data_IF_958908780428
#
_entry.id   IF_958908780428
#
_cell.length_a   1.000
_cell.length_b   1.000
_cell.length_c   1.000
_cell.angle_alpha   90.00
_cell.angle_beta   90.00
_cell.angle_gamma   90.00
#
_symmetry.space_group_name_H-M   'P 1'
#
loop_
_entity.id
_entity.type
_entity.pdbx_description
1 polymer ?
#
# COMPACT_ATOMS: atom_id res chain seq x y z
N UNK A 1 -57.77 32.58 -24.53
CA UNK A 1 -57.16 32.80 -23.73
C UNK A 1 -56.74 32.43 -22.69
N UNK A 2 -56.00 30.92 -22.02
CA UNK A 2 -55.70 30.60 -21.10
C UNK A 2 -54.71 29.73 -21.43
N UNK A 3 -53.43 29.68 -21.14
CA UNK A 3 -53.04 28.44 -22.10
C UNK A 3 -51.66 28.76 -21.83
N UNK A 4 -50.95 29.31 -20.81
CA UNK A 4 -49.50 29.38 -20.94
C UNK A 4 -49.11 28.84 -19.53
N UNK A 5 -49.16 28.04 -19.07
CA UNK A 5 -48.55 27.22 -17.53
C UNK A 5 -48.34 25.96 -17.61
N UNK A 6 -47.20 25.05 -18.30
CA UNK A 6 -46.68 24.14 -18.32
C UNK A 6 -45.93 23.72 -19.05
N UNK A 7 -44.98 24.80 -18.24
CA UNK A 7 -43.37 24.45 -18.87
C UNK A 7 -42.49 25.31 -17.85
N UNK A 8 -42.73 24.83 -16.48
CA UNK A 8 -41.58 25.20 -15.52
C UNK A 8 -41.26 23.95 -14.90
N UNK A 9 -41.10 22.85 -15.33
CA UNK A 9 -40.56 21.85 -13.89
C UNK A 9 -39.82 20.52 -14.64
N UNK A 10 -38.57 21.11 -15.40
CA UNK A 10 -37.70 20.10 -15.79
C UNK A 10 -36.43 20.48 -15.78
N UNK A 11 -36.07 21.23 -14.72
CA UNK A 11 -34.61 21.64 -14.47
C UNK A 11 -33.54 21.52 -13.38
N UNK A 12 -34.20 20.49 -12.44
CA UNK A 12 -33.77 20.18 -11.09
C UNK A 12 -33.19 19.13 -10.56
N UNK A 13 -33.13 17.85 -11.63
CA UNK A 13 -32.91 16.76 -11.23
C UNK A 13 -31.30 16.36 -12.04
N UNK A 14 -30.83 17.01 -11.65
CA UNK A 14 -29.39 16.68 -12.66
C UNK A 14 -28.42 17.11 -12.01
N UNK A 15 -28.11 16.96 -10.54
CA UNK A 15 -27.24 18.27 -10.05
C UNK A 15 -26.90 17.06 -8.47
N UNK A 16 -27.45 15.85 -8.53
CA UNK A 16 -27.12 15.02 -7.77
C UNK A 16 -26.29 13.71 -7.58
N UNK A 17 -25.93 13.52 -8.75
CA UNK A 17 -25.21 12.26 -9.51
C UNK A 17 -23.69 11.89 -9.16
N UNK A 18 -23.51 13.26 -9.17
CA UNK A 18 -21.61 13.40 -8.61
C UNK A 18 -21.33 13.13 -7.75
N UNK A 19 -21.63 13.10 -6.65
CA UNK A 19 -21.56 12.63 -4.81
C UNK A 19 -21.13 11.22 -4.63
N UNK A 20 -22.25 10.50 -4.94
CA UNK A 20 -22.27 9.20 -5.13
C UNK A 20 -21.04 8.27 -5.20
N UNK A 21 -20.53 8.45 -6.40
CA UNK A 21 -19.23 8.00 -6.74
C UNK A 21 -18.13 8.45 -5.98
N UNK A 22 -18.01 9.27 -5.03
CA UNK A 22 -16.54 9.63 -3.78
C UNK A 22 -16.90 8.88 -2.57
N UNK A 23 -18.58 9.05 -2.06
CA UNK A 23 -18.74 8.33 -1.19
C UNK A 23 -18.32 6.95 -1.53
N UNK A 24 -18.78 6.09 -2.43
CA UNK A 24 -18.16 4.53 -2.27
C UNK A 24 -16.56 4.23 -2.45
N UNK A 25 -16.10 5.12 -3.09
CA UNK A 25 -14.88 4.89 -2.91
C UNK A 25 -13.91 4.86 -1.32
N UNK A 26 -14.58 5.87 -0.67
CA UNK A 26 -14.52 5.74 0.98
C UNK A 26 -15.60 4.90 1.90
N UNK A 27 -16.10 4.67 1.28
CA UNK A 27 -16.50 3.15 2.31
C UNK A 27 -15.96 1.79 2.07
N UNK A 28 -15.03 1.83 0.29
CA UNK A 28 -14.19 0.53 0.45
C UNK A 28 -13.98 0.48 2.07
N UNK A 29 -14.09 -0.48 2.71
CA UNK A 29 -13.59 -0.92 4.00
C UNK A 29 -12.34 -1.55 3.41
N UNK A 30 -11.05 -1.37 4.75
CA UNK A 30 -9.45 -1.65 4.03
C UNK A 30 -9.84 -3.08 3.88
N UNK A 31 -9.35 -3.88 2.70
CA UNK A 31 -9.49 -4.93 2.67
C UNK A 31 -7.99 -5.54 3.53
N UNK A 32 -8.65 -6.44 4.00
CA UNK A 32 -7.64 -7.54 4.55
C UNK A 32 -7.18 -9.06 4.11
N UNK A 33 -6.68 -9.53 4.32
CA UNK A 33 -6.16 -10.54 3.40
C UNK A 33 -5.45 -11.95 4.17
N UNK A 34 -5.59 -13.06 3.58
CA UNK A 34 -5.29 -14.24 4.45
C UNK A 34 -3.44 -14.15 4.50
N UNK A 35 -2.87 -14.95 5.13
CA UNK A 35 -1.41 -14.72 4.81
C UNK A 35 -0.88 -15.79 3.83
N UNK A 36 -1.35 -16.36 3.39
CA UNK A 36 -0.71 -17.35 1.82
C UNK A 36 -1.43 -16.32 1.25
N UNK A 37 -2.94 -16.55 1.11
CA UNK A 37 -3.33 -15.50 -0.22
C UNK A 37 -2.08 -13.69 -0.53
N UNK A 38 -1.51 -13.13 1.06
CA UNK A 38 -1.02 -12.14 0.35
C UNK A 38 0.55 -12.24 0.30
N UNK A 39 0.83 -13.44 0.81
CA UNK A 39 2.43 -13.75 0.17
C UNK A 39 2.41 -13.80 -1.23
N UNK A 40 1.06 -14.56 -1.79
CA UNK A 40 1.12 -15.05 -3.57
C UNK A 40 0.81 -13.88 -4.25
N UNK A 41 0.19 -12.53 -3.47
CA UNK A 41 -0.31 -11.93 -4.26
C UNK A 41 1.29 -10.18 -4.12
N UNK A 42 1.91 -10.65 -3.30
CA UNK A 42 2.82 -9.37 -3.27
C UNK A 42 4.12 -10.20 -3.03
N UNK A 43 4.79 -11.07 -2.60
CA UNK A 43 6.08 -11.73 -3.50
C UNK A 43 6.44 -11.87 -4.82
N UNK A 44 7.83 -10.80 -4.73
CA UNK A 44 8.40 -10.50 -6.39
C UNK A 44 7.20 -9.44 -6.90
N UNK A 45 6.67 -8.83 -6.21
CA UNK A 45 5.80 -7.27 -6.69
C UNK A 45 7.00 -6.09 -6.69
N UNK A 46 6.90 -4.85 -7.50
CA UNK A 46 7.23 -4.25 -7.60
C UNK A 46 7.06 -3.02 -6.58
N UNK A 47 7.56 -2.28 -5.79
CA UNK A 47 6.98 -0.74 -5.00
C UNK A 47 5.75 0.16 -5.47
N UNK A 48 5.75 -0.04 -6.55
CA UNK A 48 4.40 0.50 -7.27
C UNK A 48 3.53 -0.19 -7.38
N UNK A 49 3.55 -1.82 -7.33
CA UNK A 49 2.14 -2.82 -7.89
C UNK A 49 1.50 -2.38 -5.87
N UNK A 50 2.29 -2.61 -4.89
CA UNK A 50 1.81 -2.33 -3.73
C UNK A 50 1.43 -1.33 -3.35
N UNK A 51 1.59 0.08 -3.48
CA UNK A 51 1.26 1.53 -3.47
C UNK A 51 -0.07 1.14 -4.25
N UNK A 52 -0.29 0.90 -5.19
CA UNK A 52 -1.27 1.06 -5.98
C UNK A 52 -2.45 0.04 -5.58
N UNK A 53 -2.05 -0.80 -4.82
CA UNK A 53 -2.94 -2.08 -4.01
C UNK A 53 -3.12 -1.51 -2.54
N UNK A 54 -2.04 -1.02 -1.83
CA UNK A 54 -2.48 -1.16 -0.29
C UNK A 54 -2.43 0.31 0.18
N UNK A 55 -2.33 0.95 -1.06
CA UNK A 55 -1.40 2.50 -0.59
C UNK A 55 -0.58 2.59 0.23
N UNK A 56 -0.19 4.08 0.78
CA UNK A 56 1.03 4.25 1.31
C UNK A 56 1.08 3.30 2.36
N UNK A 57 2.57 2.95 3.25
CA UNK A 57 2.97 2.14 4.17
C UNK A 57 3.03 3.12 5.30
N UNK A 58 2.58 2.48 6.63
CA UNK A 58 2.40 3.66 7.87
C UNK A 58 4.04 4.33 7.83
N UNK A 59 4.62 2.99 7.83
CA UNK A 59 6.03 3.78 7.85
C UNK A 59 7.55 2.71 7.11
N UNK A 60 8.15 3.54 6.32
CA UNK A 60 9.32 3.15 5.50
C UNK A 60 10.49 3.17 6.23
N UNK A 61 11.42 2.02 6.44
CA UNK A 61 12.68 2.62 6.69
C UNK A 61 13.69 1.62 6.09
N UNK A 62 14.99 2.30 5.65
CA UNK A 62 16.24 1.72 5.12
C UNK A 62 17.30 1.18 6.05
N UNK A 63 17.60 -0.07 6.10
CA UNK A 63 18.69 -0.46 7.11
C UNK A 63 19.24 0.32 6.96
N UNK A 64 20.18 1.43 8.03
CA UNK A 64 21.45 2.27 8.03
C UNK A 64 22.49 1.28 8.38
N UNK A 65 23.38 1.65 7.55
CA UNK A 65 25.26 0.87 7.51
C UNK A 65 25.35 1.15 8.85
N UNK A 66 25.80 0.53 9.50
CA UNK A 66 26.37 0.11 10.83
C UNK A 66 28.15 1.15 10.77
N UNK A 67 27.92 2.31 11.20
CA UNK A 67 29.22 3.40 11.30
C UNK A 67 30.59 2.90 11.31
N UNK A 68 30.47 1.65 11.26
CA UNK A 68 32.33 0.88 11.30
C UNK A 68 32.52 0.16 10.41
N UNK A 69 31.67 -0.22 9.65
CA UNK A 69 31.53 -1.34 8.43
C UNK A 69 32.97 -1.58 7.77
N UNK A 70 33.43 -0.27 7.46
CA UNK A 70 34.72 0.01 6.81
C UNK A 70 35.80 -0.46 7.95
N UNK A 71 35.65 -0.16 8.80
CA UNK A 71 37.00 -0.37 10.43
C UNK A 71 36.69 -2.33 10.27
N UNK A 72 35.87 -3.02 9.94
CA UNK A 72 36.27 -4.62 10.47
C UNK A 72 36.17 -5.05 8.85
N UNK A 73 36.95 -4.81 7.72
CA UNK A 73 36.82 -5.71 6.82
C UNK A 73 37.97 -5.08 6.06
N UNK A 74 39.05 -3.94 6.73
CA UNK A 74 40.34 -4.23 5.98
C UNK A 74 40.68 -4.18 4.67
N UNK A 75 39.82 -4.45 3.88
CA UNK A 75 40.07 -3.83 2.44
C UNK A 75 38.66 -2.83 1.62
N UNK A 76 39.20 -1.98 1.13
CA UNK A 76 38.29 -1.23 0.54
C UNK A 76 36.98 -2.11 -0.90
N UNK A 77 36.11 -1.93 0.04
CA UNK A 77 35.01 -3.03 -0.88
C UNK A 77 35.43 -2.01 -2.74
N UNK A 78 35.82 -2.64 -3.19
CA UNK A 78 35.83 -1.87 -4.65
C UNK A 78 34.44 -1.10 -5.20
N UNK A 79 34.45 -0.10 -5.45
CA UNK A 79 33.11 1.17 -5.52
C UNK A 79 32.21 1.16 -6.63
N UNK A 80 32.93 -0.35 -7.76
CA UNK A 80 31.99 -1.03 -8.77
C UNK A 80 30.77 -1.47 -8.42
N UNK A 81 30.93 -2.30 -7.19
CA UNK A 81 29.72 -2.94 -7.34
C UNK A 81 28.73 -2.52 -6.47
N UNK A 82 26.94 -2.49 -7.19
CA UNK A 82 25.75 -2.02 -7.47
C UNK A 82 25.32 -2.66 -6.20
N UNK A 83 25.46 -1.62 -4.77
CA UNK A 83 24.74 -1.78 -3.77
C UNK A 83 23.49 -2.25 -3.77
N UNK A 84 22.72 -3.33 -3.28
CA UNK A 84 21.20 -3.28 -3.37
C UNK A 84 20.92 -2.37 -2.21
N UNK A 85 19.74 -1.77 -2.98
CA UNK A 85 18.80 -0.56 -2.37
C UNK A 85 17.99 -1.67 -1.67
N UNK A 86 17.61 -1.35 -0.14
CA UNK A 86 17.18 -2.17 0.47
C UNK A 86 15.96 -1.09 1.02
N UNK A 87 14.68 -2.08 1.19
CA UNK A 87 14.10 -0.78 1.59
C UNK A 87 12.69 -2.17 2.84
N UNK A 88 12.16 -1.33 3.68
CA UNK A 88 11.44 -2.01 4.62
C UNK A 88 9.73 -1.35 4.93
N UNK A 89 8.57 -1.65 4.18
CA UNK A 89 7.52 -1.04 4.67
C UNK A 89 6.78 -1.72 5.69
N UNK A 90 5.96 -1.19 6.13
CA UNK A 90 4.94 -1.34 7.28
C UNK A 90 3.47 -0.72 7.08
N UNK A 91 2.94 -2.51 7.61
CA UNK A 91 1.31 -1.44 7.12
C UNK A 91 0.72 -2.35 8.27
N UNK A 92 -0.12 -1.31 9.31
CA UNK A 92 -0.86 -2.18 10.21
C UNK A 92 -2.30 -2.93 10.02
N UNK A 93 -2.46 -3.36 10.83
CA UNK A 93 -3.79 -4.29 10.61
C UNK A 93 -4.38 -5.04 9.12
N UNK A 94 -3.38 -5.58 8.31
CA UNK A 94 -3.65 -6.10 7.39
C UNK A 94 -3.93 -7.44 6.91
N UNK A 95 -3.29 -8.14 7.70
CA UNK A 95 -3.47 -9.42 7.32
C UNK A 95 -3.64 -10.54 8.79
N UNK A 96 -4.78 -11.55 8.41
CA UNK A 96 -5.41 -11.97 9.43
C UNK A 96 -4.37 -13.46 9.80
N UNK A 97 -4.33 -13.43 11.09
CA UNK A 97 -3.87 -14.78 11.69
C UNK A 97 -4.85 -15.65 12.11
N UNK A 98 -5.93 -15.42 12.00
CA UNK A 98 -7.53 -16.00 12.29
C UNK A 98 -8.51 -15.99 11.75
N UNK A 99 -9.67 -16.26 11.92
CA UNK A 99 -10.97 -15.68 11.53
C UNK A 99 -11.52 -14.30 11.30
N UNK A 100 -10.95 -13.65 12.74
CA UNK A 100 -11.41 -12.39 12.91
C UNK A 100 -10.15 -11.15 13.49
N UNK A 101 -9.02 -11.77 13.56
CA UNK A 101 -7.98 -10.86 14.37
C UNK A 101 -7.03 -10.92 13.35
N UNK A 102 -6.01 -9.41 12.69
CA UNK A 102 -4.86 -9.27 12.25
C UNK A 102 -4.02 -9.00 12.86
N UNK A 103 -2.32 -9.34 12.26
CA UNK A 103 -1.14 -8.95 12.71
C UNK A 103 -1.26 -7.37 12.73
N UNK A 104 -0.78 -6.73 14.23
CA UNK A 104 -0.41 -5.87 14.15
C UNK A 104 0.18 -4.66 13.43
N UNK A 105 1.28 -5.75 12.34
CA UNK A 105 1.96 -5.44 11.93
C UNK A 105 2.57 -6.54 10.55
N UNK A 106 2.61 -6.09 9.32
CA UNK A 106 2.92 -6.98 8.47
C UNK A 106 4.48 -5.90 8.09
N UNK A 107 5.68 -6.57 7.66
CA UNK A 107 6.47 -5.60 7.24
C UNK A 107 6.95 -6.25 5.82
N UNK A 108 7.03 -5.71 4.78
CA UNK A 108 7.58 -5.92 3.35
C UNK A 108 9.17 -5.38 3.14
N UNK A 109 9.95 -6.38 2.77
CA UNK A 109 11.31 -5.63 2.44
C UNK A 109 11.31 -5.95 0.76
N UNK A 110 11.45 -4.86 0.18
CA UNK A 110 11.91 -4.66 -0.96
C UNK A 110 13.90 -4.59 -1.21
N UNK A 111 14.15 -4.96 -2.28
CA UNK A 111 15.59 -5.06 -2.97
C UNK A 111 15.32 -4.84 -4.14
N UNK A 112 15.64 -3.88 -4.42
CA UNK A 112 16.27 -3.40 -5.78
C UNK A 112 14.56 -3.38 -6.63
N UNK A 113 13.42 -2.53 -5.86
CA UNK A 113 12.36 -2.54 -6.16
C UNK A 113 11.47 -3.80 -6.39
N UNK A 114 12.02 -4.99 -5.59
CA UNK A 114 11.22 -6.15 -5.63
C UNK A 114 10.75 -6.35 -4.64
N UNK A 115 9.49 -7.11 -3.62
CA UNK A 115 9.19 -7.54 -2.54
C UNK A 115 9.96 -9.15 -2.63
N UNK A 116 11.03 -9.03 -1.72
CA UNK A 116 11.54 -10.66 -1.55
C UNK A 116 11.29 -11.15 -0.11
N UNK A 117 10.78 -10.48 0.58
CA UNK A 117 10.26 -10.99 2.00
C UNK A 117 9.49 -10.23 2.54
N UNK A 118 8.38 -10.85 3.45
CA UNK A 118 7.02 -10.36 4.30
C UNK A 118 7.13 -11.09 5.45
N UNK A 119 7.07 -10.04 6.41
CA UNK A 119 7.45 -10.79 8.11
C UNK A 119 5.51 -10.18 8.48
N UNK A 120 5.25 -10.71 9.49
CA UNK A 120 3.67 -10.93 9.65
C UNK A 120 4.58 -10.81 11.91
N UNK A 121 3.80 -9.86 12.16
CA UNK A 121 4.28 -9.47 13.75
C UNK A 121 2.53 -8.96 14.47
N UNK A 122 2.81 -10.25 15.76
CA UNK A 122 1.74 -9.73 16.98
C UNK A 122 2.43 -8.19 17.53
#
# INVERSE_FOLDING_TARGET
MKKLDTLFTLATVLLFSANIALAETLAKGKKTYKEMEFIQIFKGKPQKFVLDTLGQPMKKQMPSKPNNAESYVGKAVPSSEKQDVIEMWYYPNLVLYNSKDTFKKTELTFINDRCTNLTFVN
#
